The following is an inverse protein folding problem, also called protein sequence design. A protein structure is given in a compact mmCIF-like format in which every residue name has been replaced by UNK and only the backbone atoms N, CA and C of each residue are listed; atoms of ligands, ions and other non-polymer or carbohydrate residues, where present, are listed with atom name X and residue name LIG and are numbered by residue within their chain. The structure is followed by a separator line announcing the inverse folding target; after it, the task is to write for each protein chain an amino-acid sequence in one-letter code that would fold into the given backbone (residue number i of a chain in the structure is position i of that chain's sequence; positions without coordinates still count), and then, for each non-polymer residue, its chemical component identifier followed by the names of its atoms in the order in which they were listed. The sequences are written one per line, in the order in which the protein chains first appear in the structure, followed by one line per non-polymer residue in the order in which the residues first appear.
data_IF_739858380164
#
_entry.id   IF_739858380164
#
_cell.length_a   1.000
_cell.length_b   1.000
_cell.length_c   1.000
_cell.angle_alpha   90.00
_cell.angle_beta   90.00
_cell.angle_gamma   90.00
#
_symmetry.space_group_name_H-M   'P 1'
#
loop_
_entity.id
_entity.type
_entity.pdbx_description
1 polymer ?
#
# COMPACT_ATOMS: atom_id res chain seq x y z
N UNK A 1 24.58 15.44 5.59
CA UNK A 1 22.96 15.88 5.79
C UNK A 1 22.26 14.42 6.11
N UNK A 2 22.01 15.01 7.38
CA UNK A 2 20.80 13.37 7.83
C UNK A 2 20.16 13.36 6.33
N UNK A 3 20.22 12.16 5.94
CA UNK A 3 18.91 11.28 4.97
C UNK A 3 17.76 10.99 5.87
N UNK A 4 16.58 11.95 5.72
CA UNK A 4 15.44 12.20 6.11
C UNK A 4 14.78 10.83 5.30
N UNK A 5 13.70 10.32 6.79
CA UNK A 5 12.65 10.16 5.99
C UNK A 5 11.40 10.72 6.04
N UNK A 6 10.50 10.53 4.54
CA UNK A 6 9.35 11.23 4.74
C UNK A 6 8.15 10.35 4.85
N UNK A 7 6.79 10.36 5.85
CA UNK A 7 5.52 9.42 5.73
C UNK A 7 4.33 10.53 5.41
N UNK A 8 3.42 10.09 4.90
CA UNK A 8 2.54 10.57 4.06
C UNK A 8 1.49 9.62 4.64
N UNK A 9 0.03 10.05 4.97
CA UNK A 9 -1.11 9.26 5.74
C UNK A 9 -2.26 9.79 4.89
N UNK A 10 -3.18 9.13 4.60
CA UNK A 10 -4.69 10.20 4.56
C UNK A 10 -4.50 9.87 3.42
N UNK A 11 -3.60 9.87 2.19
CA UNK A 11 -4.25 10.22 1.14
C UNK A 11 -4.98 8.97 0.25
N UNK A 12 -5.71 9.92 -0.88
CA UNK A 12 -6.68 9.09 -1.45
C UNK A 12 -6.36 8.37 -2.88
N UNK A 13 -7.51 7.89 -3.21
CA UNK A 13 -7.37 7.03 -4.77
C UNK A 13 -6.98 7.74 -5.67
N UNK A 14 -7.78 8.89 -5.74
CA UNK A 14 -7.98 10.05 -6.53
C UNK A 14 -6.83 10.88 -6.14
N UNK A 15 -6.36 11.17 -5.46
CA UNK A 15 -5.21 11.87 -5.26
C UNK A 15 -3.74 11.48 -5.65
N UNK A 16 -3.66 10.38 -5.67
CA UNK A 16 -2.25 9.23 -6.30
C UNK A 16 -2.34 9.41 -7.46
N UNK A 17 -3.04 9.86 -8.31
CA UNK A 17 -2.78 9.77 -9.64
C UNK A 17 -2.54 11.09 -10.35
N UNK A 18 -2.19 12.16 -8.95
CA UNK A 18 -1.60 13.75 -9.74
C UNK A 18 0.21 13.74 -9.01
N UNK A 19 0.61 12.20 -8.29
CA UNK A 19 1.65 12.85 -7.67
C UNK A 19 3.04 11.80 -8.99
N UNK A 20 4.20 12.61 -9.15
CA UNK A 20 4.99 12.49 -10.13
C UNK A 20 6.30 12.80 -8.96
N UNK A 21 6.34 11.80 -8.23
CA UNK A 21 7.51 11.63 -7.21
C UNK A 21 8.81 10.34 -7.50
N UNK A 22 10.05 10.58 -7.35
CA UNK A 22 11.04 9.66 -7.20
C UNK A 22 10.71 8.10 -6.92
N UNK A 23 10.29 7.40 -8.07
CA UNK A 23 9.45 6.10 -7.82
C UNK A 23 10.68 5.42 -6.53
N UNK A 24 11.98 5.59 -7.28
CA UNK A 24 12.87 4.73 -6.54
C UNK A 24 13.59 5.29 -5.23
N UNK A 25 12.78 6.35 -4.96
CA UNK A 25 12.69 6.56 -3.37
C UNK A 25 11.79 6.31 -2.53
N UNK A 26 10.61 5.40 -2.84
CA UNK A 26 9.50 5.20 -2.14
C UNK A 26 9.42 3.77 -1.37
N UNK A 27 10.31 3.81 -0.13
CA UNK A 27 10.60 2.49 0.71
C UNK A 27 9.11 1.67 0.79
N UNK A 28 8.05 1.71 0.80
CA UNK A 28 6.89 1.29 1.41
C UNK A 28 5.71 1.85 1.28
N UNK A 29 4.75 1.48 0.90
CA UNK A 29 2.84 2.00 0.67
C UNK A 29 1.93 1.01 0.98
N UNK A 30 0.98 1.28 2.02
CA UNK A 30 -0.14 0.88 2.35
C UNK A 30 -1.20 1.31 1.86
N UNK A 31 -2.42 0.52 1.35
CA UNK A 31 -3.91 0.81 0.70
C UNK A 31 -4.59 0.22 2.12
N UNK A 32 -5.33 1.05 3.09
CA UNK A 32 -6.04 0.62 4.30
C UNK A 32 -7.25 0.74 3.55
N UNK A 33 -8.12 -0.17 2.65
CA UNK A 33 -9.33 -0.97 2.45
C UNK A 33 -10.70 -0.87 3.49
N UNK A 34 -11.06 0.41 3.75
CA UNK A 34 -12.34 -0.02 5.45
C UNK A 34 -13.14 -0.61 4.75
N UNK A 35 -14.10 -1.14 4.94
CA UNK A 35 -15.70 -1.92 4.53
C UNK A 35 -16.58 -0.65 5.14
N UNK A 36 -17.32 -0.52 4.16
CA UNK A 36 -18.30 0.09 4.46
C UNK A 36 -20.26 -0.76 4.28
N UNK A 37 -20.84 -0.23 5.47
CA UNK A 37 -20.49 0.56 6.40
C UNK A 37 -19.62 0.29 7.42
N UNK A 38 -19.15 0.80 7.71
CA UNK A 38 -17.84 1.08 8.90
C UNK A 38 -18.68 0.44 9.61
N UNK A 39 -18.34 -0.63 10.34
CA UNK A 39 -18.77 -2.18 11.06
C UNK A 39 -17.45 -2.86 11.77
N UNK A 40 -17.51 -3.17 13.29
CA UNK A 40 -16.12 -4.02 13.34
C UNK A 40 -14.96 -4.13 13.00
N UNK A 41 -14.60 -2.70 12.77
CA UNK A 41 -13.29 -2.57 12.39
C UNK A 41 -12.59 -3.46 11.17
N UNK A 42 -13.81 -3.82 10.25
CA UNK A 42 -13.48 -4.73 9.00
C UNK A 42 -12.88 -4.30 8.01
N UNK A 43 -11.45 -4.51 7.68
CA UNK A 43 -10.86 -3.79 6.55
C UNK A 43 -9.72 -4.78 6.03
N UNK A 44 -9.34 -4.29 4.50
CA UNK A 44 -7.85 -5.32 3.70
C UNK A 44 -7.06 -4.33 3.86
N UNK A 45 -5.63 -4.51 4.41
CA UNK A 45 -4.43 -3.75 3.73
C UNK A 45 -3.83 -4.26 3.03
N UNK A 46 -3.65 -3.75 2.07
CA UNK A 46 -2.78 -3.99 0.87
C UNK A 46 -1.34 -3.40 0.75
N UNK A 47 -0.41 -4.08 0.88
CA UNK A 47 0.86 -3.43 1.13
C UNK A 47 2.17 -4.08 0.19
N UNK A 48 3.32 -3.23 0.21
CA UNK A 48 3.93 -3.26 -0.46
C UNK A 48 5.57 -2.92 0.14
N UNK A 49 6.97 -3.65 0.40
CA UNK A 49 8.01 -3.40 0.76
C UNK A 49 8.73 -3.31 -0.15
N UNK A 50 9.88 -2.17 -0.58
CA UNK A 50 10.71 -2.46 -1.43
C UNK A 50 12.00 -3.03 -1.11
N UNK A 51 12.14 -3.46 0.37
CA UNK A 51 13.10 -4.48 0.62
C UNK A 51 12.59 -6.15 1.09
N UNK A 52 11.31 -6.02 0.79
CA UNK A 52 10.66 -7.23 1.01
C UNK A 52 9.84 -7.28 2.21
N UNK A 53 8.82 -8.48 2.42
CA UNK A 53 8.06 -8.34 3.36
C UNK A 53 8.72 -9.57 4.47
N UNK A 54 8.77 -9.36 5.98
CA UNK A 54 9.33 -10.63 6.68
C UNK A 54 7.95 -11.84 6.96
N UNK A 55 8.94 -12.90 6.43
CA UNK A 55 8.34 -14.20 6.26
C UNK A 55 9.30 -15.01 7.20
N UNK A 56 9.09 -15.05 8.31
CA UNK A 56 10.22 -15.89 9.82
C UNK A 56 11.05 -14.74 9.40
N UNK A 57 12.47 -15.69 9.15
CA UNK A 57 14.08 -15.04 9.34
C UNK A 57 14.02 -14.42 7.69
N UNK A 58 13.14 -14.40 6.73
CA UNK A 58 13.48 -14.59 5.10
C UNK A 58 12.91 -13.06 4.64
N UNK A 59 13.05 -12.32 4.01
CA UNK A 59 12.41 -11.50 3.03
C UNK A 59 11.73 -11.95 1.99
N UNK A 60 10.04 -11.43 1.36
CA UNK A 60 9.71 -12.39 0.52
C UNK A 60 9.05 -10.74 -0.09
N UNK A 61 9.48 -10.54 -1.23
CA UNK A 61 9.51 -9.82 -2.32
C UNK A 61 8.07 -10.02 -3.25
N UNK A 62 7.18 -8.94 -3.34
CA UNK A 62 6.05 -8.80 -3.95
C UNK A 62 4.71 -8.32 -2.93
N UNK A 63 3.25 -8.16 -3.41
CA UNK A 63 2.27 -7.43 -3.23
C UNK A 63 2.16 -8.53 -1.79
N UNK A 64 1.34 -7.83 -0.69
CA UNK A 64 1.24 -8.77 0.32
C UNK A 64 -0.23 -7.87 0.61
N UNK A 65 -0.95 -8.56 1.38
CA UNK A 65 -2.35 -8.41 2.16
C UNK A 65 -2.53 -8.98 3.40
N UNK A 66 -2.60 -7.77 4.24
CA UNK A 66 -3.56 -8.52 5.97
C UNK A 66 -5.08 -8.02 5.36
N UNK A 67 -5.72 -8.81 6.96
CA UNK A 67 -7.28 -8.85 6.74
C UNK A 67 -7.69 -8.48 8.87
N UNK A 68 -8.80 -8.02 8.72
CA UNK A 68 -9.11 -7.72 10.06
C UNK A 68 -10.63 -8.25 10.32
N UNK A 69 -11.27 -8.69 10.77
CA UNK A 69 -12.45 -8.89 10.74
C UNK A 69 -13.57 -9.43 9.72
N UNK A 70 -12.89 -10.05 8.83
CA UNK A 70 -13.19 -10.49 7.38
C UNK A 70 -13.52 -12.08 7.76
N UNK A 71 -14.29 -12.59 6.55
CA UNK A 71 -14.83 -13.83 6.57
C UNK A 71 -13.95 -14.41 6.06
N UNK A 72 -13.14 -15.55 6.53
CA UNK A 72 -12.50 -16.40 5.58
C UNK A 72 -12.87 -16.99 4.24
N UNK A 73 -14.02 -16.91 4.19
CA UNK A 73 -14.69 -16.86 3.09
C UNK A 73 -14.40 -15.96 1.66
N UNK A 74 -14.39 -14.37 1.88
CA UNK A 74 -13.86 -13.20 1.24
C UNK A 74 -12.54 -13.36 0.36
N UNK A 75 -12.12 -14.30 1.56
CA UNK A 75 -9.74 -14.12 1.15
C UNK A 75 -9.39 -14.73 -0.27
N UNK A 76 -10.27 -15.69 -1.06
CA UNK A 76 -9.73 -16.26 -2.06
C UNK A 76 -10.54 -15.35 -3.37
N UNK A 77 -11.01 -14.37 -3.62
CA UNK A 77 -11.90 -13.76 -3.99
C UNK A 77 -10.83 -11.97 -4.30
N UNK A 78 -10.34 -11.93 -2.62
CA UNK A 78 -9.02 -10.73 -2.52
C UNK A 78 -8.35 -11.12 -3.09
N UNK A 79 -7.43 -12.35 -2.90
CA UNK A 79 -6.45 -12.88 -3.92
C UNK A 79 -6.19 -13.16 -5.33
N UNK A 80 -7.60 -13.51 -5.53
CA UNK A 80 -7.76 -13.38 -6.92
C UNK A 80 -7.60 -12.20 -7.56
N UNK A 81 -7.98 -11.09 -7.02
CA UNK A 81 -8.01 -10.13 -7.55
C UNK A 81 -6.87 -9.70 -8.05
N UNK A 82 -6.19 -9.63 -6.86
CA UNK A 82 -4.60 -9.51 -6.86
C UNK A 82 -3.63 -10.43 -7.84
N UNK A 83 -3.98 -11.14 -7.61
CA UNK A 83 -3.12 -12.42 -8.66
C UNK A 83 -3.40 -12.14 -10.31
N UNK A 84 -4.40 -11.59 -10.04
CA UNK A 84 -5.18 -11.17 -12.02
C UNK A 84 -4.23 -9.93 -12.15
N UNK A 85 -3.72 -9.18 -11.53
CA UNK A 85 -3.23 -7.63 -11.86
C UNK A 85 -1.87 -8.04 -11.74
N UNK A 86 -1.20 -8.62 -10.96
CA UNK A 86 0.40 -8.95 -10.60
C UNK A 86 1.11 -10.34 -10.41
N UNK A 87 0.08 -11.37 -10.74
CA UNK A 87 0.54 -12.95 -10.61
C UNK A 87 0.82 -12.79 -9.23
N UNK A 88 2.09 -14.01 -9.22
CA UNK A 88 3.02 -14.39 -7.87
C UNK A 88 2.10 -15.59 -7.04
N UNK A 89 2.99 -15.97 -6.85
CA UNK A 89 3.03 -17.17 -5.72
C UNK A 89 2.09 -17.34 -4.49
N UNK A 90 0.89 -17.49 -4.57
CA UNK A 90 0.32 -17.16 -2.90
C UNK A 90 1.02 -17.93 -1.80
N UNK A 91 1.50 -17.43 -0.76
CA UNK A 91 1.66 -18.02 0.52
C UNK A 91 0.95 -17.25 1.46
N UNK A 92 0.59 -17.92 2.73
CA UNK A 92 -0.14 -17.72 3.57
C UNK A 92 0.87 -17.63 5.27
N UNK A 93 0.28 -16.55 6.12
CA UNK A 93 1.10 -16.47 7.25
C UNK A 93 0.39 -15.79 8.51
N UNK A 94 -0.29 -16.42 9.55
CA UNK A 94 -1.72 -15.71 10.64
C UNK A 94 -2.38 -14.90 9.67
N UNK A 95 -2.84 -14.04 9.75
CA UNK A 95 -3.57 -13.19 8.91
C UNK A 95 -2.89 -12.82 7.99
N UNK A 96 -2.02 -12.77 7.20
CA UNK A 96 -1.17 -12.00 6.31
C UNK A 96 -1.31 -12.89 4.98
N UNK A 97 -1.67 -12.64 3.46
CA UNK A 97 -1.35 -13.22 2.39
C UNK A 97 -0.62 -12.92 1.58
N UNK A 98 0.69 -13.56 0.96
CA UNK A 98 1.84 -12.98 0.29
C UNK A 98 1.83 -13.28 -1.80
N UNK A 99 1.91 -12.71 -2.00
CA UNK A 99 2.01 -12.52 -3.50
C UNK A 99 3.49 -12.97 -3.78
N UNK A 100 4.12 -13.71 -3.54
CA UNK A 100 5.72 -14.18 -3.71
C UNK A 100 6.41 -13.65 -4.58
N UNK A 101 7.04 -12.99 -5.62
CA UNK A 101 7.66 -12.57 -6.89
C UNK A 101 6.29 -12.23 -7.77
N UNK A 102 5.47 -11.39 -7.23
CA UNK A 102 4.69 -11.04 -7.96
C UNK A 102 4.91 -9.31 -8.48
N UNK A 103 4.55 -8.86 -9.58
CA UNK A 103 4.76 -7.70 -10.25
C UNK A 103 4.73 -6.47 -9.07
N UNK A 104 5.86 -5.93 -8.88
CA UNK A 104 5.58 -4.96 -7.78
C UNK A 104 5.19 -3.35 -8.28
N UNK A 105 4.55 -2.18 -7.87
CA UNK A 105 4.27 -0.96 -8.15
C UNK A 105 4.94 -0.27 -7.26
N UNK A 106 5.35 0.97 -7.44
CA UNK A 106 6.00 2.08 -7.16
C UNK A 106 5.23 3.35 -7.11
N UNK A 107 4.99 3.75 -8.40
CA UNK A 107 4.21 4.82 -8.93
C UNK A 107 3.01 5.22 -8.99
N UNK A 108 2.90 6.15 -8.16
CA UNK A 108 1.25 7.05 -7.79
C UNK A 108 -0.05 6.87 -8.55
N UNK A 109 0.22 6.62 -9.79
CA UNK A 109 -0.94 5.50 -10.58
C UNK A 109 -0.92 4.45 -10.55
N UNK A 110 -0.27 3.55 -10.20
CA UNK A 110 -0.60 2.21 -10.16
C UNK A 110 -1.40 2.14 -9.02
N UNK A 111 -0.61 2.55 -7.70
CA UNK A 111 -1.11 2.27 -6.07
C UNK A 111 -2.64 3.01 -6.31
N UNK A 112 -2.58 4.32 -6.92
CA UNK A 112 -4.34 4.77 -7.49
C UNK A 112 -5.10 4.12 -7.79
N UNK A 113 -4.56 3.64 -9.09
CA UNK A 113 -5.48 2.59 -9.44
C UNK A 113 -6.30 0.74 -9.07
N UNK A 114 -4.63 0.73 -8.40
CA UNK A 114 -4.79 -0.78 -7.07
C UNK A 114 -6.26 -0.09 -6.11
N UNK A 115 -5.90 1.09 -5.48
CA UNK A 115 -6.87 1.70 -4.42
C UNK A 115 -8.20 1.60 -4.97
N UNK A 116 -8.46 2.30 -6.13
CA UNK A 116 -10.11 2.27 -6.71
C UNK A 116 -10.34 0.86 -7.21
N UNK A 117 -9.47 -0.13 -7.62
CA UNK A 117 -9.96 -1.24 -7.71
C UNK A 117 -10.56 -2.30 -6.46
N UNK A 118 -9.50 -1.45 -5.44
CA UNK A 118 -10.20 -2.16 -4.40
C UNK A 118 -11.55 -1.54 -3.71
N UNK A 119 -11.91 -0.49 -3.87
CA UNK A 119 -12.76 0.44 -3.36
C UNK A 119 -14.14 -0.14 -3.97
N UNK A 120 -14.24 -0.13 -5.24
CA UNK A 120 -14.88 -1.03 -6.20
C UNK A 120 -15.40 -2.01 -6.31
N UNK A 121 -14.42 -3.33 -6.01
CA UNK A 121 -14.56 -4.61 -6.25
C UNK A 121 -15.11 -4.91 -5.17
N UNK A 122 -14.81 -4.33 -3.50
CA UNK A 122 -14.50 -4.78 -2.24
C UNK A 122 -16.08 -3.86 -1.56
N UNK A 123 -16.19 -2.73 -1.73
CA UNK A 123 -17.05 -1.92 -1.43
C UNK A 123 -16.54 -0.92 -0.28
N UNK A 124 -15.58 -0.87 -0.69
CA UNK A 124 -14.47 -0.34 0.38
C UNK A 124 -13.88 1.43 0.30
N UNK A 125 -13.53 1.74 1.07
CA UNK A 125 -12.59 3.29 1.57
C UNK A 125 -11.72 3.18 1.62
N UNK A 126 -10.70 3.79 0.33
CA UNK A 126 -9.01 3.60 0.95
C UNK A 126 -8.43 4.87 1.88
N UNK A 127 -7.39 4.13 2.42
CA UNK A 127 -6.80 5.44 3.15
C UNK A 127 -5.13 4.59 2.48
N UNK A 128 -4.38 5.65 2.12
CA UNK A 128 -3.31 5.42 1.40
C UNK A 128 -2.11 5.95 2.42
N UNK A 129 -1.20 5.46 2.63
CA UNK A 129 0.50 6.18 3.23
C UNK A 129 1.72 5.45 2.49
N UNK A 130 2.41 6.36 2.06
CA UNK A 130 3.69 6.36 1.85
C UNK A 130 4.49 6.60 2.63
N UNK A 131 5.89 5.72 2.39
CA UNK A 131 7.14 6.69 3.44
C UNK A 131 8.27 6.10 2.26
N UNK A 132 8.86 7.53 2.19
CA UNK A 132 10.25 7.82 1.11
C UNK A 132 11.29 7.67 1.99
N UNK A 133 13.04 7.61 1.26
CA UNK A 133 14.03 7.98 1.57
C UNK A 133 14.26 9.29 0.96
N UNK A 134 15.26 10.04 1.38
CA UNK A 134 16.46 10.52 0.63
C UNK A 134 15.63 12.16 -0.68
N UNK A 135 14.18 11.90 0.04
CA UNK A 135 13.47 13.03 -0.90
C UNK A 135 14.15 14.67 0.36
N UNK A 136 14.15 15.78 -0.48
CA UNK A 136 13.82 16.92 0.45
C UNK A 136 11.95 17.84 0.24
N UNK A 137 11.81 18.54 0.71
CA UNK A 137 10.94 18.53 1.13
C UNK A 137 10.30 19.58 0.03
N UNK A 138 11.07 20.25 -0.95
CA UNK A 138 10.79 21.11 -2.37
C UNK A 138 10.61 19.93 -3.30
N UNK A 139 11.79 18.81 -3.22
CA UNK A 139 10.83 17.79 -4.53
C UNK A 139 9.72 16.51 -3.97
N UNK A 140 9.12 16.63 -2.63
CA UNK A 140 7.78 16.02 -2.56
C UNK A 140 7.06 17.19 -2.52
N UNK A 141 6.99 18.84 -2.25
CA UNK A 141 6.37 19.65 -3.20
C UNK A 141 6.28 19.45 -4.50
N UNK A 142 6.97 19.90 -5.30
CA UNK A 142 7.03 19.41 -6.79
C UNK A 142 6.35 18.27 -7.32
N UNK A 143 6.61 17.20 -6.55
CA UNK A 143 5.82 15.85 -6.91
C UNK A 143 4.13 16.18 -6.67
N UNK A 144 3.89 16.73 -6.04
CA UNK A 144 2.48 17.23 -5.75
C UNK A 144 1.76 16.65 -4.24
N UNK A 145 2.86 15.98 -3.48
CA UNK A 145 2.62 15.75 -2.28
C UNK A 145 2.56 16.82 -1.14
N UNK A 146 0.76 16.61 -0.91
CA UNK A 146 0.48 17.75 0.48
C UNK A 146 0.84 17.45 1.32
N UNK A 147 1.32 18.96 1.79
CA UNK A 147 2.19 18.99 3.34
C UNK A 147 1.05 19.23 4.67
N UNK A 148 -0.50 19.15 4.40
CA UNK A 148 -1.20 18.97 5.10
C UNK A 148 -0.88 17.05 5.95
N UNK A 149 -0.84 16.59 5.13
CA UNK A 149 -0.80 14.90 5.08
C UNK A 149 0.68 14.47 5.60
N UNK A 150 1.76 15.07 5.69
CA UNK A 150 3.03 14.90 6.02
C UNK A 150 3.18 14.36 7.85
N UNK A 151 3.37 13.04 7.66
CA UNK A 151 3.55 12.99 9.10
C UNK A 151 4.84 12.80 9.99
N UNK A 152 5.04 13.23 10.92
CA UNK A 152 6.23 13.88 11.24
C UNK A 152 7.18 12.50 12.15
N UNK A 153 8.14 12.22 11.69
CA UNK A 153 8.77 11.02 11.97
C UNK A 153 10.09 11.46 13.29
N UNK A 154 10.08 10.93 14.57
CA UNK A 154 10.84 11.37 15.61
C UNK A 154 12.31 10.56 14.79
N UNK A 155 13.11 11.91 15.01
CA UNK A 155 14.47 11.72 15.22
C UNK A 155 15.65 11.79 16.52
#
# INVERSE_FOLDING_TARGET
MVKGRSRYWKLTSDEMAGFSYDESKLLNWEIKCIREPEDAAKFIGVFLYRHGTAFDYESVNGICYFHNNLDRNELPSITSFLKEKFAGKEMEKGERVFLKDSKEIYSGKDIGELAKGMETKFNTKAIISLEFEDLTAEQLKEAGLPEAKLLPIPT
#
